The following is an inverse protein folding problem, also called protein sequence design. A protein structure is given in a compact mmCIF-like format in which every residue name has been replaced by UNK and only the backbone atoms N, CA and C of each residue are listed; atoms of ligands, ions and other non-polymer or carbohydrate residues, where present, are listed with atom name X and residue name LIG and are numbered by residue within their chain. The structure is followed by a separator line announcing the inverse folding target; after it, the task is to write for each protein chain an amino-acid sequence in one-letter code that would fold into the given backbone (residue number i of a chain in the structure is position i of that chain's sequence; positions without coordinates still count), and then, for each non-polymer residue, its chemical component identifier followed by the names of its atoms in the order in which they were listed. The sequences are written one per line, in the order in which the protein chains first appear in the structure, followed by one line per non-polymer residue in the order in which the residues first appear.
data_IF_121341517853
#
_entry.id   IF_121341517853
#
_cell.length_a   1.000
_cell.length_b   1.000
_cell.length_c   1.000
_cell.angle_alpha   90.00
_cell.angle_beta   90.00
_cell.angle_gamma   90.00
#
_symmetry.space_group_name_H-M   'P 1'
#
loop_
_entity.id
_entity.type
_entity.pdbx_description
1 polymer ?
#
# COMPACT_ATOMS: atom_id res chain seq x y z
N UNK A 1 19.55 47.70 -12.87
CA UNK A 1 18.64 47.70 -11.58
C UNK A 1 18.46 46.36 -11.61
N UNK A 2 18.69 45.95 -10.78
CA UNK A 2 18.51 44.05 -10.37
C UNK A 2 17.12 44.33 -9.86
N UNK A 3 16.48 42.67 -10.33
CA UNK A 3 14.80 43.05 -10.08
C UNK A 3 14.62 42.35 -8.49
N UNK A 4 13.59 42.96 -8.28
CA UNK A 4 13.52 43.00 -6.69
C UNK A 4 13.45 41.36 -6.28
N UNK A 5 13.09 40.88 -7.06
CA UNK A 5 13.60 38.92 -7.31
C UNK A 5 15.24 38.90 -6.51
N UNK A 6 16.17 39.47 -7.83
CA UNK A 6 17.78 39.29 -7.51
C UNK A 6 18.43 39.90 -6.14
N UNK A 7 17.32 40.52 -5.88
CA UNK A 7 17.85 41.38 -4.70
C UNK A 7 17.37 40.23 -3.42
N UNK A 8 16.29 39.71 -3.31
CA UNK A 8 15.46 39.22 -2.07
C UNK A 8 16.46 37.69 -2.65
N UNK A 9 16.91 37.32 -3.56
CA UNK A 9 17.65 35.54 -3.89
C UNK A 9 19.15 36.42 -3.52
N UNK A 10 19.66 37.14 -3.83
CA UNK A 10 20.93 37.68 -3.46
C UNK A 10 21.04 37.82 -1.43
N UNK A 11 20.10 38.39 -0.90
CA UNK A 11 20.18 38.81 0.25
C UNK A 11 19.64 37.28 1.58
N UNK A 12 19.10 36.47 0.73
CA UNK A 12 18.96 34.79 1.35
C UNK A 12 20.35 34.27 1.20
N UNK A 13 20.92 34.45 0.00
CA UNK A 13 22.69 33.94 -0.14
C UNK A 13 23.26 34.16 0.93
N UNK A 14 23.50 35.88 1.34
CA UNK A 14 23.74 36.49 2.00
C UNK A 14 23.60 35.97 3.64
N UNK A 15 22.75 35.27 3.87
CA UNK A 15 22.39 35.35 5.49
C UNK A 15 22.48 33.75 5.50
N UNK A 16 22.64 33.16 4.67
CA UNK A 16 22.74 31.70 4.56
C UNK A 16 23.88 31.45 4.91
N UNK A 17 24.63 31.80 3.88
CA UNK A 17 26.57 31.81 4.12
C UNK A 17 26.88 32.37 5.21
N UNK A 18 26.46 33.94 6.06
CA UNK A 18 26.20 34.20 7.52
C UNK A 18 26.72 33.17 8.36
N UNK A 19 25.27 32.70 8.16
CA UNK A 19 24.90 31.21 9.46
C UNK A 19 25.57 30.24 9.09
N UNK A 20 25.76 29.56 7.78
CA UNK A 20 26.97 28.80 7.70
C UNK A 20 28.49 29.02 8.25
N UNK A 21 29.06 30.30 8.07
CA UNK A 21 30.33 30.79 8.69
C UNK A 21 29.92 30.85 10.31
N UNK A 22 29.17 30.87 10.75
CA UNK A 22 28.95 31.42 12.59
C UNK A 22 29.09 29.53 12.70
N UNK A 23 28.31 28.95 12.37
CA UNK A 23 28.35 27.62 12.75
C UNK A 23 30.01 26.47 12.70
N UNK A 24 30.70 27.62 11.85
CA UNK A 24 31.88 27.17 12.08
C UNK A 24 32.84 26.42 10.35
N UNK A 25 31.18 25.82 9.71
CA UNK A 25 31.48 25.45 8.73
C UNK A 25 32.32 25.52 7.47
N UNK A 26 33.34 25.77 7.94
CA UNK A 26 34.22 25.97 6.47
C UNK A 26 34.43 25.31 5.19
N UNK A 27 34.37 25.61 4.05
CA UNK A 27 33.89 24.73 2.71
C UNK A 27 34.74 23.75 2.88
N UNK A 28 34.46 22.42 3.15
CA UNK A 28 35.36 21.70 2.84
C UNK A 28 35.66 21.46 1.15
N UNK A 29 36.98 21.72 1.18
CA UNK A 29 37.35 21.26 -0.37
C UNK A 29 37.07 20.29 -0.90
N UNK A 30 35.90 19.36 -1.64
CA UNK A 30 35.91 18.28 -1.85
C UNK A 30 37.08 18.32 -3.45
N UNK A 31 37.68 17.64 -2.98
CA UNK A 31 38.66 17.16 -4.86
C UNK A 31 37.72 16.10 -5.26
N UNK A 32 37.87 16.51 -6.52
CA UNK A 32 37.02 15.29 -7.54
C UNK A 32 37.92 14.31 -7.64
N UNK A 33 37.34 12.76 -6.90
CA UNK A 33 38.55 11.59 -7.62
C UNK A 33 38.28 11.33 -9.00
N UNK A 34 38.61 11.05 -9.85
CA UNK A 34 38.54 10.93 -11.37
C UNK A 34 38.40 9.01 -11.11
N UNK A 35 37.05 8.74 -10.86
CA UNK A 35 37.00 7.37 -11.25
C UNK A 35 37.01 6.69 -13.02
N UNK A 36 38.84 6.09 -12.59
CA UNK A 36 38.82 5.49 -14.37
C UNK A 36 37.64 4.40 -14.36
N UNK A 37 36.84 4.38 -15.45
CA UNK A 37 36.05 3.64 -16.17
C UNK A 37 36.71 2.65 -17.28
N UNK A 38 37.21 1.62 -16.94
CA UNK A 38 37.41 0.87 -18.07
C UNK A 38 36.69 0.25 -18.94
N UNK A 39 36.61 0.95 -20.11
CA UNK A 39 35.44 0.22 -21.15
C UNK A 39 36.11 -1.33 -21.59
N UNK A 40 35.44 -2.37 -21.36
CA UNK A 40 35.47 -3.22 -21.64
C UNK A 40 34.39 -3.51 -23.16
N UNK A 41 34.49 -3.33 -24.38
CA UNK A 41 33.85 -3.27 -25.43
C UNK A 41 34.03 -4.88 -25.70
N UNK A 42 32.38 -5.43 -25.62
CA UNK A 42 32.23 -6.67 -26.29
C UNK A 42 31.27 -6.91 -27.71
N UNK A 43 31.86 -6.71 -28.73
CA UNK A 43 30.88 -6.83 -29.76
C UNK A 43 30.32 -8.09 -29.89
N UNK A 44 29.53 -7.90 -29.81
CA UNK A 44 28.39 -9.27 -29.80
C UNK A 44 27.13 -8.96 -30.12
N UNK A 45 26.06 -9.23 -30.64
CA UNK A 45 24.77 -8.86 -31.29
C UNK A 45 24.01 -9.42 -29.79
N UNK A 46 23.03 -8.31 -28.90
CA UNK A 46 22.12 -8.27 -28.30
C UNK A 46 21.28 -9.38 -28.62
N UNK A 47 21.15 -10.87 -28.38
CA UNK A 47 20.36 -11.38 -28.59
C UNK A 47 18.91 -11.21 -27.76
N UNK A 48 18.01 -10.22 -28.39
CA UNK A 48 16.76 -9.89 -28.06
C UNK A 48 15.76 -10.79 -27.97
N UNK A 49 14.69 -11.12 -26.62
CA UNK A 49 14.35 -12.45 -26.85
C UNK A 49 12.70 -11.97 -27.67
N UNK A 50 12.38 -13.17 -28.45
CA UNK A 50 11.28 -12.97 -29.77
C UNK A 50 9.97 -11.94 -29.14
N UNK A 51 10.07 -12.07 -27.96
CA UNK A 51 8.88 -11.47 -26.98
C UNK A 51 8.97 -9.75 -27.44
N UNK A 52 10.41 -9.69 -27.49
CA UNK A 52 10.18 -7.96 -27.38
C UNK A 52 10.16 -7.68 -29.06
N UNK A 53 10.78 -8.39 -29.55
CA UNK A 53 10.69 -8.53 -31.58
C UNK A 53 9.56 -8.22 -31.93
N UNK A 54 8.46 -9.21 -31.32
CA UNK A 54 6.90 -9.25 -31.36
C UNK A 54 6.27 -7.77 -30.82
N UNK A 55 6.93 -7.40 -30.01
CA UNK A 55 6.24 -5.85 -29.43
C UNK A 55 6.47 -4.66 -30.18
N UNK A 56 7.89 -5.06 -30.80
CA UNK A 56 8.14 -4.01 -31.03
C UNK A 56 7.48 -3.79 -33.01
N UNK A 57 7.40 -5.14 -33.18
CA UNK A 57 6.75 -5.02 -34.83
C UNK A 57 5.19 -4.50 -34.46
N UNK A 58 4.75 -5.15 -33.66
CA UNK A 58 3.36 -4.57 -33.48
C UNK A 58 3.55 -3.30 -32.67
N UNK A 59 4.21 -2.38 -32.54
CA UNK A 59 4.47 -1.19 -32.04
C UNK A 59 4.59 -0.40 -33.77
N UNK A 60 5.22 -0.61 -34.57
CA UNK A 60 5.36 -0.46 -35.64
C UNK A 60 4.41 -0.57 -36.48
N UNK A 61 3.93 -1.95 -36.63
CA UNK A 61 2.23 -1.58 -37.72
C UNK A 61 1.09 -0.42 -37.26
N UNK A 62 0.84 -0.55 -35.44
CA UNK A 62 -0.10 0.31 -35.16
C UNK A 62 0.60 1.99 -35.20
N UNK A 63 1.74 2.10 -35.24
CA UNK A 63 1.69 3.67 -35.95
C UNK A 63 1.87 3.65 -37.56
N UNK A 64 1.91 2.85 -38.11
CA UNK A 64 1.28 3.00 -39.42
C UNK A 64 0.32 3.17 -40.01
N UNK A 65 -0.60 2.73 -39.18
CA UNK A 65 -2.41 2.29 -39.37
C UNK A 65 -2.78 4.38 -38.98
N UNK A 66 -2.01 4.86 -37.85
CA UNK A 66 -2.16 5.91 -37.46
C UNK A 66 -1.99 7.03 -38.25
N UNK A 67 -0.96 6.92 -38.89
CA UNK A 67 -0.64 7.83 -40.00
C UNK A 67 -1.46 7.68 -41.42
N UNK A 68 -2.22 6.41 -41.63
CA UNK A 68 -3.04 6.42 -42.82
C UNK A 68 -4.67 6.90 -42.45
N UNK A 69 -4.74 7.01 -41.31
CA UNK A 69 -5.92 7.60 -40.51
C UNK A 69 -6.02 8.62 -40.81
N UNK A 70 -5.13 9.35 -40.68
CA UNK A 70 -4.60 10.82 -40.96
C UNK A 70 -4.52 12.27 -42.28
N UNK A 71 -4.27 10.81 -43.12
CA UNK A 71 -4.51 11.38 -44.54
C UNK A 71 -5.94 11.82 -44.97
N UNK A 72 -7.01 10.75 -44.38
CA UNK A 72 -8.16 10.83 -44.88
C UNK A 72 -9.28 11.89 -44.50
N UNK A 73 -8.55 12.97 -44.06
CA UNK A 73 -9.69 13.87 -43.22
C UNK A 73 -9.63 15.13 -43.06
N UNK A 74 -8.35 15.51 -44.26
CA UNK A 74 -7.97 17.20 -45.32
C UNK A 74 -9.53 17.34 -46.06
N UNK A 75 -10.35 17.83 -46.02
CA UNK A 75 -11.52 18.73 -46.19
C UNK A 75 -12.21 19.30 -45.57
N UNK A 76 -12.39 20.86 -46.23
CA UNK A 76 -13.79 21.84 -45.41
C UNK A 76 -13.16 22.62 -44.15
N UNK A 77 -12.59 23.69 -44.32
CA UNK A 77 -12.91 24.83 -43.93
C UNK A 77 -13.16 25.34 -42.62
N UNK A 78 -13.16 26.49 -41.73
CA UNK A 78 -12.78 27.68 -41.74
C UNK A 78 -13.06 28.38 -40.44
N UNK A 79 -12.17 29.10 -39.73
CA UNK A 79 -12.00 30.51 -38.87
C UNK A 79 -12.20 29.80 -37.06
N UNK A 80 -12.18 30.25 -36.22
CA UNK A 80 -11.88 31.57 -35.59
C UNK A 80 -10.84 31.21 -34.43
N UNK A 81 -10.24 32.71 -34.23
CA UNK A 81 -8.73 32.57 -33.64
C UNK A 81 -9.50 32.83 -31.94
N UNK A 82 -8.13 32.26 -31.23
CA UNK A 82 -7.87 32.99 -29.82
C UNK A 82 -6.83 31.77 -29.22
N UNK A 83 -5.41 32.86 -28.69
CA UNK A 83 -4.16 32.11 -28.54
C UNK A 83 -3.63 31.36 -27.19
N UNK A 84 -2.92 30.74 -27.69
CA UNK A 84 -2.24 30.11 -26.79
C UNK A 84 -0.69 30.64 -25.55
N UNK A 85 -0.93 29.93 -24.52
CA UNK A 85 0.63 29.26 -24.37
C UNK A 85 0.59 28.60 -22.98
N UNK A 86 0.61 27.49 -23.12
CA UNK A 86 2.19 26.40 -23.35
C UNK A 86 3.24 27.41 -22.25
N UNK A 87 3.10 26.19 -21.43
CA UNK A 87 4.63 24.94 -21.17
C UNK A 87 4.74 23.98 -20.70
N UNK A 88 4.32 23.18 -22.05
CA UNK A 88 5.13 21.58 -21.71
C UNK A 88 6.66 21.51 -20.79
N UNK A 89 6.76 20.60 -20.40
CA UNK A 89 7.88 19.49 -20.15
C UNK A 89 8.04 18.76 -19.29
N UNK A 90 8.94 17.76 -19.24
CA UNK A 90 8.70 16.00 -19.82
C UNK A 90 8.91 15.03 -18.74
N UNK A 91 9.41 13.77 -19.36
CA UNK A 91 9.34 12.67 -18.22
C UNK A 91 10.82 12.59 -17.73
N UNK A 92 10.44 12.21 -16.19
CA UNK A 92 11.91 11.59 -16.06
C UNK A 92 11.75 9.70 -14.64
N UNK A 93 12.35 9.13 -15.07
CA UNK A 93 12.35 7.86 -14.59
C UNK A 93 13.49 8.74 -13.88
N UNK A 94 13.17 8.01 -12.41
CA UNK A 94 14.30 7.97 -11.07
C UNK A 94 14.47 6.76 -10.14
N UNK A 95 14.99 6.08 -10.64
CA UNK A 95 15.43 4.65 -9.70
C UNK A 95 16.08 5.39 -8.34
N UNK A 96 15.51 5.03 -7.18
CA UNK A 96 16.00 5.10 -5.84
C UNK A 96 16.77 3.72 -5.26
N UNK A 97 17.76 3.85 -5.64
CA UNK A 97 18.93 2.83 -4.76
C UNK A 97 19.25 3.71 -3.17
N UNK A 98 18.12 3.06 -2.55
CA UNK A 98 18.43 3.70 -0.75
C UNK A 98 19.93 3.26 -0.78
N UNK A 99 20.98 4.17 -0.59
CA UNK A 99 21.80 4.02 0.20
C UNK A 99 21.73 4.73 1.64
N UNK A 100 21.68 3.50 2.66
CA UNK A 100 21.00 4.46 3.74
C UNK A 100 22.25 4.68 4.86
N UNK A 101 22.64 6.18 4.51
CA UNK A 101 23.27 6.91 5.20
C UNK A 101 22.67 7.16 6.88
N UNK A 102 23.12 7.26 8.05
CA UNK A 102 22.68 7.45 8.92
C UNK A 102 22.62 8.92 9.61
N UNK A 103 20.79 8.96 9.02
CA UNK A 103 20.31 9.94 9.54
C UNK A 103 20.01 10.16 11.15
N UNK A 104 20.28 11.85 11.38
CA UNK A 104 20.11 11.60 13.02
C UNK A 104 18.94 11.41 13.15
N UNK A 105 18.52 10.82 15.00
CA UNK A 105 17.30 10.60 15.06
C UNK A 105 16.67 11.85 15.95
N UNK A 106 15.50 12.02 15.07
CA UNK A 106 14.51 13.09 15.41
C UNK A 106 13.88 12.93 16.82
N UNK A 107 14.49 13.16 17.93
CA UNK A 107 13.98 12.98 19.16
C UNK A 107 12.99 13.04 19.55
N UNK A 108 11.69 13.94 18.63
CA UNK A 108 10.41 13.96 18.73
C UNK A 108 9.87 13.02 17.93
N UNK A 109 10.43 12.72 17.07
CA UNK A 109 9.67 11.71 16.31
C UNK A 109 9.99 10.39 17.24
N UNK A 110 10.87 10.24 17.52
CA UNK A 110 11.00 9.14 18.43
C UNK A 110 10.03 9.07 19.68
N UNK A 111 9.97 10.18 20.58
CA UNK A 111 9.24 10.32 21.77
C UNK A 111 7.66 10.22 21.14
N UNK A 112 7.29 10.51 19.64
CA UNK A 112 6.00 10.60 19.48
C UNK A 112 5.49 8.77 18.96
N UNK A 113 6.43 8.07 18.54
CA UNK A 113 6.45 6.61 18.01
C UNK A 113 6.47 5.52 19.24
N UNK A 114 7.26 5.94 20.72
CA UNK A 114 7.01 6.04 21.77
C UNK A 114 5.35 6.22 22.79
N UNK A 115 5.22 7.04 22.23
CA UNK A 115 3.69 7.64 23.24
C UNK A 115 2.74 6.62 22.52
N UNK A 116 2.60 6.64 20.76
CA UNK A 116 1.32 5.99 20.18
C UNK A 116 1.86 4.25 20.38
N UNK A 117 3.14 4.15 20.68
CA UNK A 117 3.48 2.59 21.14
C UNK A 117 2.56 2.07 22.17
N UNK A 118 2.61 3.27 22.97
CA UNK A 118 2.28 3.25 24.75
C UNK A 118 0.56 2.74 24.63
N UNK A 119 -0.11 3.60 23.95
CA UNK A 119 -1.59 3.60 23.76
C UNK A 119 -1.87 2.45 23.31
N UNK A 120 -1.32 1.63 22.06
CA UNK A 120 -1.69 0.40 21.53
C UNK A 120 -1.51 -0.99 22.45
N UNK A 121 -0.24 -0.65 23.67
CA UNK A 121 -0.36 -1.65 24.75
C UNK A 121 -1.75 -1.95 25.48
N UNK A 122 -2.36 -0.37 25.94
CA UNK A 122 -2.80 -0.55 26.97
C UNK A 122 -4.26 -0.70 26.12
N UNK A 123 -4.36 -0.52 25.06
CA UNK A 123 -5.87 -0.81 24.30
C UNK A 123 -5.76 -2.35 24.15
N UNK A 124 -4.47 -3.04 23.86
CA UNK A 124 -4.24 -4.53 23.27
C UNK A 124 -4.58 -5.65 24.87
N UNK A 125 -4.51 -4.60 26.09
CA UNK A 125 -4.78 -5.54 27.39
C UNK A 125 -5.57 -6.76 27.11
N UNK A 126 -5.41 -7.63 27.70
CA UNK A 126 -5.81 -9.17 28.12
C UNK A 126 -6.41 -10.02 26.63
N UNK A 127 -5.37 -9.11 25.09
CA UNK A 127 -5.44 -10.32 24.02
C UNK A 127 -3.98 -10.75 24.00
N UNK A 128 -4.36 -12.45 23.75
CA UNK A 128 -3.22 -12.91 24.12
C UNK A 128 -2.39 -12.01 22.58
N UNK A 129 -0.96 -12.62 22.77
CA UNK A 129 0.11 -12.52 22.04
C UNK A 129 0.86 -13.51 21.38
N UNK A 130 1.33 -13.66 19.95
CA UNK A 130 1.72 -14.09 18.96
C UNK A 130 3.20 -13.88 18.83
N UNK A 131 4.36 -14.74 19.21
CA UNK A 131 5.30 -13.94 18.90
C UNK A 131 5.96 -14.79 17.49
N UNK A 132 6.10 -14.43 16.42
CA UNK A 132 6.48 -14.78 14.95
C UNK A 132 7.71 -15.49 15.24
N UNK A 133 8.14 -16.76 15.29
CA UNK A 133 9.68 -17.22 14.87
C UNK A 133 9.92 -17.13 13.69
N UNK A 134 11.02 -15.89 12.77
CA UNK A 134 11.37 -16.02 11.86
C UNK A 134 12.84 -16.53 11.85
N UNK A 135 12.76 -17.80 10.88
CA UNK A 135 14.17 -18.25 10.66
C UNK A 135 14.79 -17.50 9.73
N UNK A 136 15.83 -16.99 9.64
CA UNK A 136 16.70 -16.35 9.34
C UNK A 136 17.05 -16.39 7.22
N UNK A 137 16.11 -16.50 6.06
CA UNK A 137 15.95 -16.37 5.19
C UNK A 137 17.21 -15.91 4.64
N UNK A 138 18.27 -16.37 4.54
CA UNK A 138 19.82 -16.40 3.58
C UNK A 138 18.69 -16.26 1.80
N UNK A 139 17.35 -16.22 1.72
CA UNK A 139 17.15 -16.54 0.19
C UNK A 139 17.24 -15.29 -0.60
N UNK A 140 16.99 -15.23 -1.88
CA UNK A 140 16.57 -14.14 -2.81
C UNK A 140 15.37 -13.54 -2.27
N UNK A 141 14.67 -12.39 -2.62
CA UNK A 141 13.23 -11.84 -2.21
C UNK A 141 12.51 -12.40 -3.87
N UNK A 142 11.50 -13.19 -3.31
CA UNK A 142 10.63 -13.27 -4.30
C UNK A 142 9.11 -12.92 -4.43
N UNK A 143 8.49 -12.56 -5.44
CA UNK A 143 7.31 -11.81 -5.60
C UNK A 143 6.21 -12.29 -4.85
N UNK A 144 5.47 -11.83 -3.95
CA UNK A 144 4.00 -12.53 -3.44
C UNK A 144 3.38 -13.10 -4.10
N UNK A 145 3.42 -12.08 -5.57
CA UNK A 145 2.37 -13.24 -6.70
C UNK A 145 2.53 -14.84 -7.34
N UNK A 146 3.89 -15.11 -6.46
CA UNK A 146 4.76 -16.43 -6.51
C UNK A 146 4.65 -16.93 -5.82
N UNK A 147 3.98 -16.57 -4.77
CA UNK A 147 4.47 -17.48 -2.92
C UNK A 147 3.15 -18.09 -3.19
N UNK A 148 2.77 -18.94 -2.33
CA UNK A 148 1.68 -19.73 -1.70
C UNK A 148 1.96 -18.76 -0.23
N UNK A 149 0.68 -18.60 0.71
CA UNK A 149 0.57 -18.50 2.10
C UNK A 149 0.39 -19.81 2.83
N UNK A 150 1.39 -20.18 3.18
CA UNK A 150 1.36 -21.16 4.52
C UNK A 150 -0.32 -20.09 5.73
N UNK A 151 -1.48 -20.87 5.89
CA UNK A 151 -2.23 -20.44 6.35
C UNK A 151 -2.59 -20.85 7.56
N UNK A 152 -1.83 -19.78 9.02
CA UNK A 152 -1.67 -19.69 10.08
C UNK A 152 -2.87 -20.89 10.95
N UNK A 153 -2.02 -21.32 11.85
CA UNK A 153 -2.99 -22.27 12.79
C UNK A 153 -4.88 -21.25 13.18
N UNK A 154 -5.60 -22.16 13.91
CA UNK A 154 -6.79 -21.45 14.59
C UNK A 154 -6.41 -20.80 15.30
N UNK A 155 -5.53 -21.50 16.28
CA UNK A 155 -5.42 -21.45 17.49
C UNK A 155 -4.80 -19.98 17.90
N UNK A 156 -4.39 -18.86 16.20
CA UNK A 156 -3.49 -18.08 16.57
C UNK A 156 -4.62 -16.57 16.10
N UNK A 157 -5.78 -16.92 15.74
CA UNK A 157 -6.93 -16.31 15.49
C UNK A 157 -6.97 -15.43 16.56
N UNK A 158 -7.37 -13.87 16.96
CA UNK A 158 -7.37 -13.14 17.89
C UNK A 158 -6.33 -12.97 18.44
N UNK A 159 -5.17 -13.44 17.97
CA UNK A 159 -3.81 -12.86 18.59
C UNK A 159 -3.31 -11.63 17.96
N UNK A 160 -2.66 -10.91 18.95
CA UNK A 160 -1.44 -9.75 18.88
C UNK A 160 -0.25 -10.20 18.28
N UNK A 161 0.29 -10.14 16.96
CA UNK A 161 1.27 -10.25 16.28
C UNK A 161 2.71 -9.68 16.95
N UNK A 162 3.53 -10.30 17.27
CA UNK A 162 4.79 -9.52 16.86
C UNK A 162 5.87 -10.57 16.11
N UNK A 163 7.34 -9.58 15.72
CA UNK A 163 7.54 -8.41 15.77
C UNK A 163 6.76 -7.16 15.07
N UNK A 164 5.90 -6.31 15.55
CA UNK A 164 5.48 -5.27 14.96
C UNK A 164 5.57 -5.07 12.84
N UNK A 165 4.26 -5.31 12.55
CA UNK A 165 4.64 -4.48 11.23
C UNK A 165 4.14 -5.57 9.93
N UNK A 166 3.98 -4.90 9.23
CA UNK A 166 3.42 -5.82 8.25
C UNK A 166 4.50 -7.22 7.17
N UNK A 167 6.20 -6.20 7.34
CA UNK A 167 6.90 -7.10 6.77
C UNK A 167 6.88 -8.48 7.82
N UNK A 168 7.08 -8.15 9.27
CA UNK A 168 7.36 -9.54 9.60
C UNK A 168 5.80 -10.58 9.44
N UNK A 169 4.59 -9.90 9.72
CA UNK A 169 3.43 -10.64 9.07
C UNK A 169 3.48 -11.60 8.22
N UNK A 170 4.17 -10.72 6.93
CA UNK A 170 4.47 -11.09 5.49
C UNK A 170 4.68 -12.60 5.49
N UNK A 171 6.72 -12.59 6.14
CA UNK A 171 7.48 -13.26 6.39
C UNK A 171 6.62 -14.44 7.08
N UNK A 172 6.04 -14.31 8.44
CA UNK A 172 5.25 -15.20 8.84
C UNK A 172 4.25 -16.17 7.86
N UNK A 173 3.46 -15.53 6.51
CA UNK A 173 2.99 -16.36 6.09
C UNK A 173 3.33 -17.22 4.58
N UNK A 174 5.18 -16.87 4.59
CA UNK A 174 5.64 -17.63 4.16
C UNK A 174 6.93 -18.18 4.63
N UNK A 175 6.93 -19.40 5.82
CA UNK A 175 8.11 -19.74 6.34
C UNK A 175 9.21 -20.15 5.11
N UNK A 176 10.68 -19.35 5.38
CA UNK A 176 11.75 -19.70 4.25
C UNK A 176 12.15 -18.49 3.03
N UNK A 177 10.86 -18.03 3.15
CA UNK A 177 10.94 -17.07 1.90
C UNK A 177 10.82 -15.68 2.51
N UNK A 178 11.43 -14.89 1.43
CA UNK A 178 11.94 -13.41 1.51
C UNK A 178 10.55 -12.72 0.70
N UNK A 179 9.44 -12.39 1.14
CA UNK A 179 8.53 -11.74 0.44
C UNK A 179 8.59 -10.32 -0.61
N UNK A 180 8.75 -9.94 -1.06
CA UNK A 180 8.82 -8.74 -2.17
C UNK A 180 7.13 -8.69 -2.69
N UNK A 181 6.83 -7.48 -1.65
CA UNK A 181 5.50 -6.92 -1.78
C UNK A 181 5.84 -5.50 -1.65
N UNK A 182 4.38 -4.62 -1.68
CA UNK A 182 4.14 -3.20 -1.20
C UNK A 182 3.33 -2.41 0.17
N UNK A 183 4.62 -1.97 0.90
CA UNK A 183 3.89 -1.67 2.08
C UNK A 183 2.74 -0.63 2.05
N UNK A 184 2.76 -0.12 1.08
CA UNK A 184 1.65 1.11 1.09
C UNK A 184 0.42 0.53 0.37
N UNK A 185 -0.09 -1.10 -0.04
CA UNK A 185 -0.87 -1.51 -0.41
C UNK A 185 -1.68 -1.97 0.41
N UNK A 186 -2.98 -2.20 1.53
CA UNK A 186 -3.45 -2.63 2.05
C UNK A 186 -3.79 -3.97 1.77
N UNK A 187 -4.40 -4.93 0.58
CA UNK A 187 -3.99 -5.83 -0.21
C UNK A 187 -3.20 -6.23 -0.73
N UNK A 188 -2.71 -7.70 -0.38
CA UNK A 188 -1.45 -8.24 -1.36
C UNK A 188 -2.52 -9.54 -1.74
N UNK A 189 -2.35 -9.67 -2.89
CA UNK A 189 -2.43 -10.83 -3.89
C UNK A 189 -1.52 -12.35 -3.93
N UNK A 190 -1.66 -13.18 -3.57
CA UNK A 190 -0.99 -14.36 -3.34
C UNK A 190 -1.17 -15.39 -4.15
N UNK A 191 -0.31 -16.29 -4.94
CA UNK A 191 -1.09 -17.29 -5.37
C UNK A 191 -2.26 -18.14 -5.35
N UNK A 192 -2.21 -18.12 -3.88
CA UNK A 192 -3.17 -19.08 -3.34
C UNK A 192 -4.47 -18.51 -2.09
N UNK A 193 -4.47 -17.20 -2.51
CA UNK A 193 -5.04 -15.98 -1.38
C UNK A 193 -4.84 -14.73 -1.18
N UNK A 194 -5.81 -14.03 -0.92
CA UNK A 194 -5.73 -12.65 -0.83
C UNK A 194 -5.38 -11.82 0.58
N UNK A 195 -4.59 -11.15 1.31
CA UNK A 195 -4.28 -10.74 2.48
C UNK A 195 -4.62 -9.17 2.60
N UNK A 196 -5.56 -8.83 4.09
CA UNK A 196 -6.07 -7.76 4.01
C UNK A 196 -5.45 -6.74 4.94
N UNK A 197 -5.25 -5.78 4.84
CA UNK A 197 -4.31 -5.11 6.33
C UNK A 197 -5.09 -3.87 6.36
N UNK A 198 -5.79 -3.67 7.10
CA UNK A 198 -6.95 -2.58 7.34
C UNK A 198 -6.15 -2.05 8.97
N UNK A 199 -6.37 -0.58 8.85
CA UNK A 199 -6.10 -0.06 10.13
C UNK A 199 -7.73 0.41 10.61
N UNK A 200 -7.80 -0.08 11.45
CA UNK A 200 -9.13 0.75 12.88
C UNK A 200 -8.71 1.46 13.09
N UNK A 201 -9.95 2.27 13.50
CA UNK A 201 -10.15 3.73 14.27
C UNK A 201 -10.66 3.39 15.10
N UNK A 202 -10.74 3.01 16.60
CA UNK A 202 -11.65 3.70 17.42
C UNK A 202 -12.10 5.06 18.16
N UNK A 203 -11.27 6.60 17.17
CA UNK A 203 -12.18 7.44 17.02
C UNK A 203 -12.25 8.10 15.92
N UNK A 204 -12.91 7.06 15.18
CA UNK A 204 -13.54 7.35 13.30
C UNK A 204 -12.43 8.22 12.70
N UNK A 205 -10.89 8.12 12.76
CA UNK A 205 -10.01 8.69 11.83
C UNK A 205 -9.68 7.80 10.45
N UNK A 206 -10.24 6.40 10.46
CA UNK A 206 -10.14 5.77 9.15
C UNK A 206 -11.51 5.35 9.05
N UNK A 207 -11.72 5.29 8.12
CA UNK A 207 -13.02 4.41 7.56
C UNK A 207 -13.05 3.28 7.36
N UNK A 208 -12.64 2.49 8.09
CA UNK A 208 -12.13 0.65 7.98
C UNK A 208 -12.83 0.81 10.01
N UNK A 209 -14.10 0.02 10.07
CA UNK A 209 -14.79 -0.27 11.22
C UNK A 209 -14.79 -1.94 10.91
N UNK A 210 -15.69 -2.14 12.46
CA UNK A 210 -15.88 -3.21 12.52
C UNK A 210 -17.24 -3.01 13.04
N UNK A 211 -18.61 -3.68 12.48
CA UNK A 211 -20.05 -3.48 12.73
C UNK A 211 -20.59 -4.76 13.20
N UNK A 212 -21.15 -5.45 14.12
CA UNK A 212 -22.03 -6.32 14.62
C UNK A 212 -23.70 -5.58 14.61
N UNK A 213 -24.72 -6.68 13.86
CA UNK A 213 -26.21 -6.33 13.74
C UNK A 213 -26.58 -6.96 15.18
N UNK A 214 -27.38 -6.10 15.88
CA UNK A 214 -28.19 -5.95 17.36
C UNK A 214 -28.30 -8.00 17.30
N UNK A 215 -28.10 -8.11 18.37
CA UNK A 215 -27.84 -9.55 19.15
C UNK A 215 -27.13 -10.71 18.18
N UNK A 216 -26.43 -10.07 17.01
CA UNK A 216 -25.95 -11.24 15.83
C UNK A 216 -24.50 -11.49 16.53
N UNK A 217 -24.65 -12.77 16.32
CA UNK A 217 -22.85 -13.23 16.79
C UNK A 217 -22.09 -12.84 15.63
N UNK A 218 -22.43 -12.41 14.52
CA UNK A 218 -21.71 -12.30 13.22
C UNK A 218 -20.99 -10.72 13.40
N UNK A 219 -19.64 -10.54 13.54
CA UNK A 219 -19.14 -9.66 13.26
C UNK A 219 -18.61 -9.41 11.74
N UNK A 220 -18.75 -8.43 11.18
CA UNK A 220 -18.81 -7.43 10.26
C UNK A 220 -17.83 -6.44 9.92
N UNK A 221 -17.01 -6.42 9.20
CA UNK A 221 -15.55 -5.45 8.94
C UNK A 221 -16.13 -4.70 7.40
N UNK A 222 -15.84 -3.49 7.48
CA UNK A 222 -16.47 -2.75 6.27
C UNK A 222 -14.92 -2.16 5.43
N UNK A 223 -14.68 -2.21 4.63
CA UNK A 223 -13.37 -2.21 3.93
C UNK A 223 -13.50 -1.09 3.11
N UNK A 224 -12.85 -0.19 2.90
CA UNK A 224 -12.28 0.75 1.29
C UNK A 224 -11.55 0.51 0.72
N UNK A 225 -11.52 -0.05 -0.66
CA UNK A 225 -10.92 -0.19 -1.58
C UNK A 225 -9.96 1.57 -2.21
N UNK A 226 -8.52 1.30 -2.60
CA UNK A 226 -8.52 2.54 -2.89
C UNK A 226 -8.88 3.06 -4.14
N UNK A 227 -9.34 4.61 -4.44
CA UNK A 227 -9.64 4.97 -5.35
C UNK A 227 -8.95 4.63 -6.56
N UNK A 228 -8.03 4.14 -6.97
CA UNK A 228 -7.43 3.41 -7.98
C UNK A 228 -7.88 2.38 -8.35
N UNK A 229 -8.53 1.67 -7.87
CA UNK A 229 -9.13 0.07 -8.13
C UNK A 229 -11.04 0.30 -8.62
N UNK A 230 -11.04 -0.30 -9.61
CA UNK A 230 -12.31 -0.38 -9.76
C UNK A 230 -13.11 -1.51 -9.76
N UNK A 231 -14.76 -1.84 -10.21
CA UNK A 231 -15.28 -3.18 -10.33
C UNK A 231 -14.37 -3.86 -10.89
N UNK A 232 -13.74 -3.55 -12.28
CA UNK A 232 -12.93 -4.54 -13.42
C UNK A 232 -12.10 -4.92 -12.60
N UNK A 233 -11.29 -4.18 -11.30
CA UNK A 233 -9.81 -4.83 -11.28
C UNK A 233 -9.62 -6.24 -10.56
N UNK A 234 -8.49 -6.99 -11.25
CA UNK A 234 -8.64 -8.03 -11.03
C UNK A 234 -8.78 -8.59 -9.94
N UNK A 235 -8.41 -7.80 -8.81
CA UNK A 235 -8.62 -7.94 -7.40
C UNK A 235 -9.70 -8.04 -6.50
N UNK A 236 -10.64 -7.41 -7.30
CA UNK A 236 -11.71 -7.26 -7.11
C UNK A 236 -13.01 -7.73 -7.17
N UNK A 237 -12.80 -8.23 -8.52
CA UNK A 237 -13.35 -9.56 -9.01
C UNK A 237 -13.15 -10.63 -8.09
N UNK A 238 -11.82 -10.67 -7.87
CA UNK A 238 -11.46 -11.84 -6.72
C UNK A 238 -12.32 -11.81 -5.32
N UNK A 239 -11.93 -10.63 -5.03
CA UNK A 239 -13.02 -10.28 -3.63
C UNK A 239 -14.27 -10.59 -3.59
N UNK A 240 -15.10 -10.15 -4.51
CA UNK A 240 -16.35 -10.46 -4.95
C UNK A 240 -17.03 -12.12 -5.37
N UNK A 241 -16.05 -12.70 -5.80
CA UNK A 241 -16.18 -13.86 -6.34
C UNK A 241 -15.08 -14.93 -5.69
N UNK A 242 -15.11 -14.50 -4.43
CA UNK A 242 -14.14 -15.34 -3.55
C UNK A 242 -15.07 -15.91 -2.44
N UNK A 243 -14.30 -16.68 -0.99
CA UNK A 243 -15.53 -17.28 0.05
C UNK A 243 -16.30 -16.19 -0.01
N UNK A 244 -17.59 -16.95 0.28
CA UNK A 244 -19.07 -16.04 0.47
C UNK A 244 -19.15 -15.88 2.27
N UNK A 245 -20.09 -15.08 2.34
CA UNK A 245 -21.23 -15.54 4.23
C UNK A 245 -21.73 -16.16 3.86
N UNK A 246 -22.04 -16.70 5.25
CA UNK A 246 -23.63 -17.53 5.41
C UNK A 246 -24.52 -16.76 5.85
N UNK A 247 -23.96 -14.87 5.88
CA UNK A 247 -25.74 -14.34 6.10
C UNK A 247 -26.11 -14.17 4.87
N UNK A 248 -25.57 -13.59 3.68
CA UNK A 248 -26.95 -12.75 2.41
C UNK A 248 -25.65 -12.75 1.33
N UNK A 249 -25.14 -13.61 0.72
CA UNK A 249 -24.16 -13.36 -0.94
C UNK A 249 -25.39 -13.49 -1.98
N UNK A 250 -25.63 -12.31 -2.51
CA UNK A 250 -26.86 -11.80 -3.68
C UNK A 250 -25.63 -12.81 -4.97
N UNK A 251 -24.54 -13.84 -4.64
CA UNK A 251 -23.48 -14.24 -5.34
C UNK A 251 -23.69 -15.83 -5.60
N UNK A 252 -24.67 -16.61 -6.16
CA UNK A 252 -25.02 -17.93 -5.73
C UNK A 252 -24.23 -19.07 -6.04
N UNK A 253 -22.57 -18.78 -6.62
CA UNK A 253 -21.60 -19.96 -6.16
C UNK A 253 -20.06 -18.83 -5.95
N UNK A 254 -18.96 -19.31 -5.16
CA UNK A 254 -17.70 -18.38 -5.51
C UNK A 254 -17.24 -19.17 -6.81
N UNK A 255 -16.03 -18.51 -7.50
CA UNK A 255 -15.73 -18.77 -8.48
C UNK A 255 -14.39 -19.67 -8.63
N UNK A 256 -13.47 -18.79 -6.71
CA UNK A 256 -12.35 -19.57 -6.76
C UNK A 256 -12.54 -19.77 -5.04
N UNK A 257 -11.72 -20.86 -4.98
CA UNK A 257 -11.54 -20.96 -2.82
C UNK A 257 -10.27 -20.87 -2.56
N UNK A 258 -10.17 -19.34 -2.64
CA UNK A 258 -8.68 -18.52 -2.31
C UNK A 258 -9.27 -18.00 -1.02
N UNK A 259 -8.68 -18.28 0.13
CA UNK A 259 -9.31 -17.39 0.88
C UNK A 259 -8.76 -16.09 1.08
N UNK A 260 -9.47 -15.30 1.71
CA UNK A 260 -9.39 -13.61 2.29
C UNK A 260 -8.84 -13.77 3.56
N UNK A 261 -8.06 -13.41 4.18
CA UNK A 261 -7.44 -13.34 5.35
C UNK A 261 -6.60 -12.02 5.62
N UNK A 262 -7.48 -11.45 7.02
CA UNK A 262 -7.43 -10.36 7.54
C UNK A 262 -6.60 -10.38 9.05
N UNK A 263 -5.97 -9.05 8.50
CA UNK A 263 -4.97 -8.61 9.79
C UNK A 263 -5.65 -7.10 9.82
N UNK A 264 -5.63 -6.57 11.13
CA UNK A 264 -6.08 -5.23 11.71
C UNK A 264 -5.63 -4.92 12.66
N UNK A 265 -5.12 -3.59 12.85
CA UNK A 265 -4.02 -2.97 13.78
C UNK A 265 -5.39 -1.76 14.37
N UNK A 266 -5.04 -1.40 15.65
CA UNK A 266 -5.19 -0.42 16.69
C UNK A 266 -4.36 0.73 16.31
N UNK A 267 -4.69 1.78 15.78
CA UNK A 267 -3.53 2.89 15.40
C UNK A 267 -2.14 2.50 14.79
N UNK A 268 -1.31 2.65 15.63
CA UNK A 268 -0.37 2.12 14.74
C UNK A 268 1.02 1.21 15.68
N UNK A 269 0.09 0.12 16.23
CA UNK A 269 0.21 -0.72 17.02
C UNK A 269 0.46 -2.20 16.19
N UNK A 270 0.64 -3.20 16.64
CA UNK A 270 1.57 -4.65 16.47
C UNK A 270 -0.20 -5.27 15.56
N UNK A 271 -0.20 -5.84 14.53
CA UNK A 271 -1.79 -6.42 13.84
C UNK A 271 -2.09 -7.58 14.49
N UNK A 272 -2.85 -7.91 15.06
CA UNK A 272 -3.93 -8.57 15.13
C UNK A 272 -4.48 -9.98 13.60
N UNK A 273 -4.07 -11.22 14.01
CA UNK A 273 -4.78 -12.00 13.15
C UNK A 273 -6.41 -12.14 13.39
N UNK A 274 -7.01 -11.35 12.02
CA UNK A 274 -8.62 -11.47 12.92
C UNK A 274 -9.10 -13.27 11.70
N UNK A 275 -8.28 -13.75 11.01
CA UNK A 275 -8.73 -15.19 10.45
C UNK A 275 -9.12 -15.01 8.93
N UNK A 276 -10.49 -15.38 8.44
CA UNK A 276 -11.15 -15.32 7.40
C UNK A 276 -12.08 -15.09 6.86
N UNK A 277 -12.29 -14.11 6.17
CA UNK A 277 -13.35 -13.20 5.50
C UNK A 277 -14.10 -13.94 4.65
N UNK A 278 -15.66 -13.60 4.31
CA UNK A 278 -16.64 -14.20 3.34
C UNK A 278 -17.15 -12.69 3.34
N UNK A 279 -17.35 -12.62 1.73
CA UNK A 279 -17.89 -11.59 1.49
C UNK A 279 -19.00 -11.70 1.66
N UNK A 280 -19.53 -10.31 2.03
CA UNK A 280 -21.58 -10.11 1.88
C UNK A 280 -21.54 -8.86 0.77
N UNK A 281 -21.33 -8.36 0.70
CA UNK A 281 -21.49 -7.14 -0.46
C UNK A 281 -20.52 -5.91 -0.73
N UNK A 282 -20.39 -5.19 -1.88
CA UNK A 282 -19.97 -4.11 -1.90
C UNK A 282 -20.78 -3.20 -2.63
N UNK A 283 -20.82 -1.72 -1.99
CA UNK A 283 -21.33 -0.56 -2.69
C UNK A 283 -20.44 0.09 -3.40
N UNK A 284 -20.73 0.31 -4.71
CA UNK A 284 -20.32 1.81 -5.70
C UNK A 284 -20.76 2.84 -5.08
N UNK A 285 -20.18 3.55 -4.48
CA UNK A 285 -21.21 4.71 -3.70
C UNK A 285 -20.60 5.79 -5.03
N UNK A 286 -21.89 6.65 -6.29
CA UNK A 286 -21.39 7.44 -7.12
C UNK A 286 -20.97 8.70 -6.63
N UNK A 287 -20.95 8.84 -5.49
CA UNK A 287 -20.14 10.27 -5.27
C UNK A 287 -18.23 9.66 -4.22
N UNK A 288 -18.26 9.05 -3.88
CA UNK A 288 -17.15 8.52 -3.08
C UNK A 288 -16.19 7.72 -4.26
N UNK A 289 -14.95 7.88 -4.75
CA UNK A 289 -14.31 7.09 -5.92
C UNK A 289 -13.88 5.88 -5.59
N UNK A 290 -14.19 5.47 -4.11
CA UNK A 290 -13.82 4.06 -3.56
C UNK A 290 -14.65 3.26 -3.65
N UNK A 291 -14.94 2.10 -3.67
CA UNK A 291 -15.80 0.81 -3.55
C UNK A 291 -15.30 0.57 -2.14
N UNK A 292 -16.65 0.38 -1.55
CA UNK A 292 -16.65 -0.06 0.09
C UNK A 292 -17.46 -1.79 0.04
N UNK A 293 -16.78 -2.32 0.79
CA UNK A 293 -17.06 -3.57 0.91
C UNK A 293 -17.21 -3.92 2.44
N UNK A 294 -18.55 -4.93 2.62
CA UNK A 294 -18.70 -5.32 4.14
C UNK A 294 -18.47 -6.87 3.52
N UNK A 295 -17.66 -7.25 4.65
CA UNK A 295 -17.19 -8.75 4.94
C UNK A 295 -17.92 -9.56 6.53
N UNK A 296 -18.35 -10.45 6.12
CA UNK A 296 -18.16 -11.28 7.33
C UNK A 296 -16.53 -12.28 7.74
N UNK A 297 -16.73 -11.74 9.64
CA UNK A 297 -15.43 -12.24 9.97
C UNK A 297 -15.64 -13.81 9.86
N UNK A 298 -15.34 -14.75 9.10
CA UNK A 298 -16.17 -16.44 9.67
C UNK A 298 -15.58 -16.70 10.94
N UNK A 299 -14.42 -16.73 11.46
CA UNK A 299 -13.80 -17.19 12.60
C UNK A 299 -14.01 -16.24 13.99
N UNK A 300 -15.03 -15.20 14.30
CA UNK A 300 -15.15 -14.20 14.61
C UNK A 300 -15.46 -15.07 16.20
N UNK A 301 -15.99 -16.01 16.23
CA UNK A 301 -16.05 -16.90 17.48
C UNK A 301 -15.04 -17.03 18.09
N UNK A 302 -13.89 -16.99 17.84
CA UNK A 302 -12.67 -18.12 18.38
C UNK A 302 -11.99 -16.16 18.87
N UNK A 303 -12.48 -15.20 19.21
CA UNK A 303 -12.06 -14.04 19.58
C UNK A 303 -12.10 -14.39 21.23
N UNK A 304 -10.81 -13.72 21.67
CA UNK A 304 -11.07 -13.37 23.04
C UNK A 304 -12.39 -12.58 23.68
N UNK A 305 -12.77 -12.72 25.06
CA UNK A 305 -13.78 -11.77 25.35
C UNK A 305 -13.27 -10.32 25.33
N UNK A 306 -11.87 -9.94 25.43
CA UNK A 306 -11.20 -8.84 25.72
C UNK A 306 -11.37 -7.61 24.38
N UNK A 307 -10.74 -9.08 23.13
CA UNK A 307 -10.93 -8.65 21.66
C UNK A 307 -12.80 -8.16 21.62
N UNK A 308 -13.13 -8.99 21.95
CA UNK A 308 -14.88 -8.72 21.13
C UNK A 308 -15.57 -7.78 21.85
N UNK A 309 -15.05 -7.12 23.19
CA UNK A 309 -15.48 -6.36 23.77
C UNK A 309 -15.15 -4.97 22.99
N UNK A 310 -13.34 -4.85 22.50
CA UNK A 310 -12.98 -4.01 21.81
C UNK A 310 -13.75 -3.86 20.43
N UNK A 311 -14.24 -4.47 19.99
CA UNK A 311 -14.75 -4.72 18.60
C UNK A 311 -16.28 -4.40 18.37
N UNK A 312 -16.95 -4.63 19.46
CA UNK A 312 -18.11 -3.74 19.89
C UNK A 312 -18.46 -2.26 20.21
N UNK A 313 -19.10 -1.62 19.40
CA UNK A 313 -19.26 -0.54 19.23
C UNK A 313 -20.16 -0.68 21.07
N UNK A 314 -19.25 0.67 21.74
CA UNK A 314 -20.30 0.55 22.83
C UNK A 314 -21.55 1.70 22.59
N UNK A 315 -22.61 1.53 22.83
CA UNK A 315 -23.52 2.05 23.20
C UNK A 315 -23.26 3.49 23.34
N UNK A 316 -23.57 4.47 22.86
CA UNK A 316 -23.57 6.12 23.60
C UNK A 316 -24.35 5.78 24.53
N UNK A 317 -24.18 6.09 25.55
CA UNK A 317 -25.28 5.68 26.91
C UNK A 317 -25.67 7.86 26.28
N UNK A 318 -26.55 7.70 25.60
CA UNK A 318 -27.20 8.87 25.64
C UNK A 318 -27.66 9.48 26.69
N UNK A 319 -27.59 11.00 26.70
CA UNK A 319 -27.37 11.71 28.27
C UNK A 319 -28.76 11.60 28.93
N UNK A 320 -28.38 11.31 30.13
CA UNK A 320 -29.48 10.81 30.74
C UNK A 320 -30.09 11.96 31.25
N UNK A 321 -31.31 12.44 31.16
CA UNK A 321 -32.13 13.39 30.95
C UNK A 321 -32.53 14.05 32.58
#
# INVERSE_FOLDING_TARGET
MLSAYEEERLAKIARNKAMLESLGMEKMKVTPQKRQLAKKIVDAPLRRSARVERAVAERARNNDKVLKARKKTRGVKKHRTQPASTTRSPDLIGRHTVTREAQPIDMAATARRQQTLMVSSEILRGIPAHTILSSASTMSAISIKDLHVEVPPDTHIGSVLYPVGKFATMMWLCPGHRPKFSLLQSHQVWSNAIVLFINVDLNDRYTNDFSRLDDSPHLFVNWFARNSLTEESPVIQQLIQGTLSSQTSRIEKPTHNKPTLLFFRFAQGPYVYGGRLGYVRHNVKGHSSSIGFQFELLDAARFCPALNALLTPKEDDGPTA
#
